data_IF_893792693007
#
_entry.id   IF_893792693007
#
_cell.length_a   1.000
_cell.length_b   1.000
_cell.length_c   1.000
_cell.angle_alpha   90.00
_cell.angle_beta   90.00
_cell.angle_gamma   90.00
#
_symmetry.space_group_name_H-M   'P 1'
#
loop_
_entity.id
_entity.type
_entity.pdbx_description
1 polymer ?
#
# COMPACT_ATOMS: atom_id res chain seq x y z
N UNK A 1 -4.13 27.52 -9.06
CA UNK A 1 -4.42 25.89 -9.05
C UNK A 1 -2.94 25.25 -9.11
N UNK A 2 -2.74 24.72 -8.52
CA UNK A 2 -1.46 23.92 -8.57
C UNK A 2 -1.28 23.29 -9.62
N UNK A 3 0.24 23.15 -10.13
CA UNK A 3 0.36 21.89 -11.56
C UNK A 3 -0.06 20.60 -11.32
N UNK A 4 -0.84 20.06 -12.14
CA UNK A 4 -1.02 18.94 -12.01
C UNK A 4 0.19 17.39 -11.85
N UNK A 5 0.21 16.58 -10.35
CA UNK A 5 1.08 15.76 -10.34
C UNK A 5 0.14 14.09 -10.79
N UNK A 6 1.73 13.59 -11.70
CA UNK A 6 1.15 11.48 -11.98
C UNK A 6 1.39 11.07 -11.27
N UNK A 7 0.23 9.91 -10.71
CA UNK A 7 0.08 9.16 -9.72
C UNK A 7 0.00 7.75 -11.01
N UNK A 8 0.97 7.28 -10.83
CA UNK A 8 0.38 5.62 -11.35
C UNK A 8 0.33 4.57 -9.82
N UNK A 9 -0.61 3.76 -10.27
CA UNK A 9 -1.53 2.70 -9.41
C UNK A 9 -1.48 1.59 -10.64
N UNK A 10 -0.46 0.42 -10.11
CA UNK A 10 -0.70 -1.22 -10.86
C UNK A 10 -1.68 -2.40 -10.25
N UNK A 11 -1.92 -2.92 -10.77
CA UNK A 11 -3.28 -3.63 -10.74
C UNK A 11 -4.28 -2.99 -10.58
N UNK A 12 -4.56 -1.74 -11.25
CA UNK A 12 -5.58 -0.83 -10.78
C UNK A 12 -6.93 -1.34 -11.15
N UNK A 13 -7.53 -2.44 -11.51
CA UNK A 13 -8.89 -2.98 -11.41
C UNK A 13 -9.25 -4.19 -10.38
N UNK A 14 -8.16 -4.19 -9.37
CA UNK A 14 -8.00 -5.15 -8.03
C UNK A 14 -8.61 -4.21 -7.08
N UNK A 15 -9.47 -5.06 -6.20
CA UNK A 15 -9.97 -4.73 -4.89
C UNK A 15 -9.05 -3.49 -4.15
N UNK A 16 -7.64 -3.65 -3.93
CA UNK A 16 -7.22 -2.98 -3.33
C UNK A 16 -6.94 -1.11 -3.40
N UNK A 17 -6.77 -1.38 -5.11
CA UNK A 17 -7.01 -0.37 -6.09
C UNK A 17 -8.37 0.20 -5.95
N UNK A 18 -9.22 -0.23 -6.09
CA UNK A 18 -10.71 -0.12 -6.01
C UNK A 18 -10.96 0.33 -4.78
N UNK A 19 -10.52 0.29 -3.74
CA UNK A 19 -10.82 1.38 -3.07
C UNK A 19 -9.59 2.50 -2.19
N UNK A 20 -8.69 2.37 -3.32
CA UNK A 20 -7.74 3.96 -2.97
C UNK A 20 -7.88 4.90 -4.06
N UNK A 21 -8.12 4.46 -5.53
CA UNK A 21 -8.12 5.24 -6.97
C UNK A 21 -9.10 6.48 -6.58
N UNK A 22 -10.37 6.01 -6.35
CA UNK A 22 -11.15 7.47 -6.05
C UNK A 22 -11.29 8.01 -4.84
N UNK A 23 -9.79 7.62 -3.63
CA UNK A 23 -9.26 8.23 -2.92
C UNK A 23 -8.58 9.01 -3.11
N UNK A 24 -8.06 8.90 -3.98
CA UNK A 24 -6.93 9.40 -4.25
C UNK A 24 -7.06 10.78 -5.23
N UNK A 25 -8.32 10.49 -6.14
CA UNK A 25 -9.45 11.74 -7.08
C UNK A 25 -10.32 12.55 -6.23
N UNK A 26 -10.16 12.20 -4.85
CA UNK A 26 -10.81 12.68 -4.61
C UNK A 26 -9.77 13.97 -3.14
N UNK A 27 -8.51 14.13 -3.52
CA UNK A 27 -7.75 14.55 -2.59
C UNK A 27 -7.53 14.28 -1.49
N UNK A 28 -7.58 13.06 -1.21
CA UNK A 28 -7.30 12.48 -0.04
C UNK A 28 -5.64 12.35 0.61
N UNK A 29 -5.03 11.71 -0.77
CA UNK A 29 -3.68 11.37 -0.46
C UNK A 29 -2.56 12.56 -0.68
N UNK A 30 -3.09 13.93 -1.43
CA UNK A 30 -1.89 14.68 -1.71
C UNK A 30 -2.83 16.26 -1.00
N UNK A 31 -3.94 16.34 -0.63
CA UNK A 31 -4.57 17.35 -0.34
C UNK A 31 -5.94 18.02 -1.17
N UNK A 32 -6.66 18.76 -0.54
CA UNK A 32 -7.79 18.83 -1.15
C UNK A 32 -7.85 19.63 -2.33
N UNK A 33 -6.54 19.95 -2.29
CA UNK A 33 -6.08 21.65 -3.37
C UNK A 33 -5.11 21.12 -4.26
N UNK A 34 -4.65 19.82 -4.90
CA UNK A 34 -3.72 19.15 -5.77
C UNK A 34 -4.68 18.47 -6.86
N UNK A 35 -4.56 18.97 -7.71
CA UNK A 35 -4.65 18.15 -8.87
C UNK A 35 -3.68 16.86 -9.13
N UNK A 36 -4.70 16.14 -9.64
CA UNK A 36 -4.21 14.51 -10.21
C UNK A 36 -4.06 14.30 -11.81
N UNK A 37 -3.14 13.83 -12.31
CA UNK A 37 -3.07 12.80 -13.80
C UNK A 37 -3.27 10.99 -12.85
N UNK A 38 -4.35 10.26 -13.38
CA UNK A 38 -4.32 8.57 -12.90
C UNK A 38 -3.32 8.22 -14.36
N UNK A 39 -2.63 7.58 -13.64
CA UNK A 39 -1.81 6.09 -14.93
C UNK A 39 -1.84 4.81 -14.37
N UNK A 40 -2.80 4.56 -14.58
CA UNK A 40 -3.52 3.09 -14.25
C UNK A 40 -2.88 2.01 -15.24
N UNK A 41 -2.29 0.85 -14.60
CA UNK A 41 -1.72 -0.19 -14.61
C UNK A 41 -2.28 -1.55 -14.67
N UNK A 42 -2.66 -2.08 -15.76
CA UNK A 42 -2.79 -3.31 -15.69
C UNK A 42 -2.23 -4.71 -16.33
N UNK A 43 -2.59 -5.98 -16.28
CA UNK A 43 -2.34 -6.91 -17.07
C UNK A 43 -3.50 -6.77 -18.35
N UNK A 44 -3.09 -7.34 -19.50
CA UNK A 44 -3.94 -7.20 -20.98
C UNK A 44 -5.15 -7.59 -20.31
N UNK A 45 -5.66 -9.23 -19.69
CA UNK A 45 -6.48 -9.73 -19.27
C UNK A 45 -7.55 -8.69 -18.46
N UNK A 46 -6.87 -8.22 -18.06
CA UNK A 46 -7.68 -7.25 -16.68
C UNK A 46 -8.34 -5.66 -17.36
N UNK A 47 -7.83 -5.64 -18.93
CA UNK A 47 -8.16 -3.69 -19.22
C UNK A 47 -9.40 -4.34 -19.55
N UNK A 48 -10.52 -5.16 -19.65
CA UNK A 48 -11.84 -4.74 -19.58
C UNK A 48 -12.22 -4.33 -18.53
N UNK A 49 -11.47 -4.93 -17.23
CA UNK A 49 -12.39 -4.74 -16.08
C UNK A 49 -11.68 -3.22 -15.79
N UNK A 50 -10.42 -2.96 -15.74
CA UNK A 50 -9.88 -1.66 -16.00
C UNK A 50 -10.94 -0.27 -16.67
N UNK A 51 -11.19 -0.44 -17.35
CA UNK A 51 -12.36 0.17 -18.43
C UNK A 51 -13.39 0.52 -17.46
N UNK A 52 -14.18 -0.42 -16.90
CA UNK A 52 -15.34 -0.36 -15.45
C UNK A 52 -14.78 0.67 -14.68
N UNK A 53 -13.62 0.65 -14.04
CA UNK A 53 -13.08 1.36 -13.14
C UNK A 53 -12.96 2.62 -13.76
N UNK A 54 -12.61 2.79 -15.02
CA UNK A 54 -12.44 4.21 -15.66
C UNK A 54 -13.93 4.98 -15.77
N UNK A 55 -14.66 4.08 -16.21
CA UNK A 55 -16.12 4.36 -16.24
C UNK A 55 -16.43 5.16 -14.73
N UNK A 56 -16.44 4.63 -13.76
CA UNK A 56 -16.83 5.34 -12.14
C UNK A 56 -16.32 6.00 -11.76
N UNK A 57 -14.80 6.02 -12.16
CA UNK A 57 -14.27 7.22 -12.27
C UNK A 57 -14.89 8.71 -12.90
N UNK A 58 -14.90 8.46 -13.92
CA UNK A 58 -15.59 9.35 -14.40
C UNK A 58 -16.93 10.06 -14.09
N UNK A 59 -18.01 8.88 -13.83
CA UNK A 59 -18.98 9.10 -12.98
C UNK A 59 -19.21 9.75 -12.12
N UNK A 60 -17.92 9.72 -11.05
CA UNK A 60 -17.75 10.74 -9.69
C UNK A 60 -17.57 12.01 -9.76
N UNK A 61 -17.50 12.76 -11.06
CA UNK A 61 -17.10 13.72 -11.68
C UNK A 61 -16.15 14.58 -10.64
N UNK A 62 -15.01 14.22 -10.12
CA UNK A 62 -14.09 14.96 -9.14
C UNK A 62 -13.38 15.53 -9.72
N UNK A 63 -12.89 17.22 -9.03
CA UNK A 63 -13.00 18.53 -9.88
C UNK A 63 -11.24 18.54 -9.31
N UNK A 64 -10.63 17.79 -8.82
CA UNK A 64 -9.05 17.06 -8.74
C UNK A 64 -8.39 16.17 -9.88
N UNK A 65 -9.27 15.70 -10.69
CA UNK A 65 -9.01 14.56 -12.02
C UNK A 65 -8.84 15.30 -13.02
N UNK A 66 -7.23 15.97 -13.34
CA UNK A 66 -7.24 16.97 -14.41
C UNK A 66 -6.81 15.63 -15.73
N UNK A 67 -6.66 14.42 -15.67
CA UNK A 67 -6.49 13.11 -16.38
C UNK A 67 -6.59 12.01 -16.18
N UNK A 68 -7.11 10.66 -16.95
CA UNK A 68 -6.72 9.42 -16.60
C UNK A 68 -5.79 8.89 -18.03
N UNK A 69 -5.19 7.82 -17.83
CA UNK A 69 -4.56 7.00 -18.59
C UNK A 69 -4.30 5.50 -18.24
N UNK A 70 -5.00 4.92 -19.00
CA UNK A 70 -5.50 3.39 -18.57
C UNK A 70 -4.30 2.57 -19.65
N UNK A 71 -3.53 1.46 -19.16
CA UNK A 71 -2.75 0.98 -20.03
C UNK A 71 -2.03 -0.53 -19.33
N UNK A 72 -1.86 -1.00 -20.44
CA UNK A 72 -1.33 -2.36 -20.36
C UNK A 72 0.15 -2.68 -20.50
N UNK A 73 0.90 -1.42 -20.70
CA UNK A 73 2.17 -1.06 -20.62
C UNK A 73 2.96 -0.09 -19.45
N UNK A 74 3.63 -0.67 -18.92
CA UNK A 74 4.03 -0.06 -17.70
C UNK A 74 5.21 1.49 -17.91
N UNK A 75 5.96 1.26 -19.23
CA UNK A 75 6.20 2.48 -19.91
C UNK A 75 6.03 3.75 -19.83
N UNK A 76 4.60 3.59 -20.43
CA UNK A 76 3.25 4.64 -20.89
C UNK A 76 2.63 4.68 -19.08
N UNK A 77 2.34 3.42 -18.03
CA UNK A 77 1.95 3.96 -17.09
C UNK A 77 2.69 4.81 -16.06
N UNK A 78 4.48 4.68 -15.91
CA UNK A 78 5.31 5.01 -15.28
C UNK A 78 5.82 6.21 -16.44
N UNK A 79 5.48 6.79 -17.21
CA UNK A 79 6.04 7.84 -17.93
C UNK A 79 5.56 9.69 -16.88
N UNK A 80 7.00 10.09 -16.64
CA UNK A 80 6.81 11.16 -15.99
C UNK A 80 6.17 11.85 -14.58
N UNK A 81 5.99 10.35 -13.99
CA UNK A 81 5.26 10.13 -12.45
C UNK A 81 5.78 10.83 -11.24
N UNK A 82 5.29 11.47 -10.69
CA UNK A 82 5.48 11.63 -9.56
C UNK A 82 5.37 11.02 -7.96
N UNK A 83 4.38 10.20 -8.41
CA UNK A 83 4.00 8.75 -7.66
C UNK A 83 3.75 7.18 -7.98
N UNK A 84 4.26 6.52 -7.69
CA UNK A 84 4.02 5.02 -8.00
C UNK A 84 3.80 4.48 -6.94
N UNK A 85 2.30 3.55 -6.79
CA UNK A 85 1.39 2.91 -5.87
C UNK A 85 1.51 1.51 -6.74
N UNK A 86 2.51 0.60 -6.65
CA UNK A 86 2.72 -0.69 -6.82
C UNK A 86 1.26 -1.51 -5.97
N UNK A 87 0.98 -1.99 -6.58
CA UNK A 87 -0.78 -2.94 -5.53
C UNK A 87 -0.49 -4.01 -6.42
N UNK A 88 -0.49 -4.18 -7.89
CA UNK A 88 -0.40 -5.37 -8.47
C UNK A 88 0.57 -5.93 -8.18
N UNK A 89 0.58 -7.42 -7.71
CA UNK A 89 1.32 -8.85 -7.18
C UNK A 89 0.97 -9.62 -7.74
N UNK A 90 1.40 -11.35 -8.23
CA UNK A 90 1.09 -12.35 -8.22
C UNK A 90 0.16 -12.86 -6.80
N UNK A 91 -0.95 -13.36 -6.75
CA UNK A 91 -1.00 -13.89 -5.43
C UNK A 91 -0.68 -15.50 -5.50
N UNK A 92 -0.96 -15.67 -3.71
CA UNK A 92 -0.27 -17.55 -3.51
C UNK A 92 -0.88 -18.12 -4.70
N UNK A 93 -0.72 -18.54 -5.30
CA UNK A 93 -1.83 -20.00 -6.01
C UNK A 93 -2.16 -21.03 -5.43
N UNK A 94 -3.34 -21.90 -4.94
CA UNK A 94 -3.12 -23.59 -4.91
C UNK A 94 -1.91 -24.35 -5.32
N UNK A 95 -1.12 -24.90 -4.74
CA UNK A 95 0.29 -25.85 -4.93
C UNK A 95 1.00 -25.17 -5.15
N UNK A 96 1.32 -23.85 -5.28
CA UNK A 96 2.24 -22.80 -5.07
C UNK A 96 3.59 -22.54 -3.85
N UNK A 97 4.50 -23.29 -4.53
CA UNK A 97 5.49 -22.76 -3.39
C UNK A 97 6.08 -21.23 -3.19
N UNK A 98 6.53 -21.22 -1.66
CA UNK A 98 6.88 -19.87 -2.05
C UNK A 98 8.22 -19.37 -2.58
N UNK A 99 9.24 -20.14 -3.33
CA UNK A 99 9.91 -20.11 -4.22
C UNK A 99 9.33 -19.64 -5.60
N UNK A 100 8.40 -19.83 -6.24
CA UNK A 100 7.24 -19.77 -7.32
C UNK A 100 6.97 -18.78 -7.38
N UNK A 101 6.23 -17.80 -6.61
CA UNK A 101 6.16 -16.99 -5.96
C UNK A 101 6.76 -15.98 -5.67
N UNK A 102 8.21 -15.84 -4.97
CA UNK A 102 9.11 -14.98 -5.50
C UNK A 102 9.71 -14.69 -6.78
N UNK A 103 9.92 -15.77 -7.62
CA UNK A 103 10.09 -15.71 -8.61
C UNK A 103 9.80 -15.24 -9.96
N UNK A 104 7.70 -15.26 -9.71
CA UNK A 104 7.10 -14.75 -10.85
C UNK A 104 6.71 -13.24 -10.09
N UNK A 105 6.97 -12.67 -9.01
CA UNK A 105 6.70 -11.76 -8.65
C UNK A 105 8.10 -10.73 -8.54
N UNK A 106 9.26 -11.46 -8.60
CA UNK A 106 10.60 -10.76 -9.39
C UNK A 106 10.83 -10.59 -10.49
N UNK A 107 9.62 -11.23 -11.35
CA UNK A 107 9.61 -11.00 -12.78
C UNK A 107 8.83 -9.65 -12.58
N UNK A 108 7.89 -9.32 -12.62
CA UNK A 108 7.06 -8.21 -12.58
C UNK A 108 7.56 -6.98 -12.29
N UNK A 109 8.21 -7.11 -10.74
CA UNK A 109 9.02 -5.83 -10.16
C UNK A 109 10.64 -5.94 -10.88
N UNK A 110 10.94 -6.72 -11.22
CA UNK A 110 12.25 -6.21 -11.97
C UNK A 110 11.85 -5.39 -13.03
N UNK A 111 11.09 -5.85 -14.84
CA UNK A 111 10.23 -4.98 -15.48
C UNK A 111 9.46 -3.81 -14.78
N UNK A 112 8.71 -3.75 -13.67
CA UNK A 112 8.39 -2.40 -13.34
C UNK A 112 9.50 -1.31 -12.84
N UNK A 113 10.21 -1.66 -11.79
CA UNK A 113 11.48 -0.99 -11.41
C UNK A 113 12.60 -0.87 -13.20
N UNK A 114 12.61 -1.15 -13.78
CA UNK A 114 13.40 -0.53 -15.24
C UNK A 114 12.79 0.55 -15.47
N UNK A 115 11.22 -0.20 -16.36
CA UNK A 115 10.00 0.78 -16.13
C UNK A 115 10.09 2.11 -15.51
N UNK A 116 10.30 2.64 -14.04
CA UNK A 116 10.46 3.33 -13.19
C UNK A 116 11.92 4.26 -13.61
N UNK A 117 12.33 3.16 -13.45
CA UNK A 117 13.61 4.05 -13.70
C UNK A 117 14.22 4.60 -15.07
N UNK A 118 13.54 4.02 -16.10
CA UNK A 118 13.71 4.88 -17.54
C UNK A 118 12.53 6.02 -17.80
N UNK A 119 11.32 5.99 -17.16
CA UNK A 119 10.16 7.03 -17.26
C UNK A 119 9.51 7.79 -16.10
N UNK A 120 9.84 7.32 -15.10
CA UNK A 120 9.51 8.47 -13.87
C UNK A 120 10.59 9.71 -13.69
N UNK A 121 9.56 10.65 -12.67
CA UNK A 121 11.25 11.81 -13.14
C UNK A 121 12.02 11.15 -11.23
N UNK A 122 12.79 11.79 -11.32
CA UNK A 122 14.03 11.11 -10.95
C UNK A 122 13.78 11.14 -9.25
N UNK A 123 12.59 12.36 -9.20
CA UNK A 123 12.00 12.83 -7.71
C UNK A 123 10.63 11.39 -7.12
N UNK A 124 10.55 10.63 -8.35
CA UNK A 124 9.52 9.76 -7.98
C UNK A 124 9.37 9.10 -6.82
N UNK A 125 8.62 8.87 -6.13
CA UNK A 125 8.19 8.36 -4.59
C UNK A 125 7.45 7.30 -5.32
N UNK A 126 7.75 5.86 -4.53
CA UNK A 126 7.44 4.62 -4.76
C UNK A 126 6.78 4.46 -3.37
N UNK A 127 5.53 3.61 -3.05
CA UNK A 127 4.99 2.43 -2.57
C UNK A 127 5.10 1.18 -3.21
N UNK A 128 5.55 0.37 -2.74
CA UNK A 128 5.52 -0.90 -2.81
C UNK A 128 4.06 -1.47 -1.50
N UNK A 129 2.69 -1.99 -2.55
CA UNK A 129 1.68 -2.38 -1.51
C UNK A 129 1.81 -3.95 -1.66
N UNK A 130 1.66 -4.56 -3.18
CA UNK A 130 2.01 -5.93 -3.48
C UNK A 130 2.67 -6.80 -2.74
N UNK A 131 2.55 -7.78 -2.26
CA UNK A 131 3.22 -8.85 -1.32
C UNK A 131 3.97 -9.67 -2.32
N UNK A 132 5.36 -10.66 -1.60
CA UNK A 132 5.40 -9.71 -0.43
C UNK A 132 6.29 -8.49 -0.45
N UNK A 133 5.98 -7.76 -0.07
CA UNK A 133 6.32 -6.15 -0.29
C UNK A 133 7.51 -5.49 0.04
N UNK A 134 7.93 -5.68 1.01
CA UNK A 134 9.76 -5.80 1.26
C UNK A 134 10.70 -6.48 0.56
N UNK A 135 10.33 -7.30 -0.02
CA UNK A 135 11.07 -8.12 -1.08
C UNK A 135 10.94 -7.47 -2.43
N UNK A 136 9.63 -6.99 -2.58
CA UNK A 136 9.15 -6.84 -3.82
C UNK A 136 9.82 -5.57 -3.99
N UNK A 137 9.47 -4.20 -3.07
CA UNK A 137 10.33 -2.98 -2.82
C UNK A 137 11.73 -3.17 -3.19
N UNK A 138 12.47 -4.47 -2.53
CA UNK A 138 14.05 -4.64 -2.69
C UNK A 138 14.60 -5.10 -4.15
N UNK A 139 13.34 -6.02 -4.83
CA UNK A 139 13.68 -6.04 -6.34
C UNK A 139 13.58 -4.87 -7.20
N UNK A 140 12.42 -3.85 -7.18
CA UNK A 140 12.05 -3.06 -7.28
C UNK A 140 13.57 -1.78 -7.75
N UNK A 141 14.06 -1.56 -6.27
CA UNK A 141 14.82 -0.88 -5.76
C UNK A 141 16.15 -0.53 -6.90
N UNK A 142 16.43 -2.32 -6.81
CA UNK A 142 17.61 -2.81 -6.96
C UNK A 142 17.67 -2.87 -9.08
N UNK A 143 16.57 -3.18 -9.59
CA UNK A 143 16.44 -2.59 -10.74
C UNK A 143 15.94 -1.21 -11.35
N UNK A 144 16.01 -0.37 -10.17
CA UNK A 144 15.68 1.42 -11.04
C UNK A 144 17.14 1.80 -10.62
N UNK A 145 17.93 1.93 -10.83
CA UNK A 145 19.23 2.62 -10.73
C UNK A 145 19.36 4.56 -10.80
N UNK A 146 17.78 4.40 -11.50
CA UNK A 146 18.19 6.12 -12.07
C UNK A 146 17.59 6.87 -10.75
N UNK A 147 16.75 6.18 -10.06
CA UNK A 147 16.19 6.03 -9.16
C UNK A 147 17.15 6.46 -7.86
N UNK A 148 16.11 7.35 -6.16
CA UNK A 148 16.98 7.59 -5.31
C UNK A 148 16.16 6.04 -3.74
N UNK A 149 17.07 5.46 -4.13
CA UNK A 149 16.84 4.25 -3.62
C UNK A 149 15.82 4.53 -2.10
N UNK A 150 15.92 5.60 -1.48
CA UNK A 150 14.99 6.12 -0.45
C UNK A 150 13.75 6.43 -1.06
N UNK A 151 13.73 6.55 -1.88
CA UNK A 151 12.15 6.80 -2.91
C UNK A 151 11.48 5.14 -3.13
N UNK A 152 12.01 4.20 -2.67
CA UNK A 152 11.33 3.26 -3.26
C UNK A 152 11.01 2.77 -1.32
N UNK A 153 9.77 2.59 -1.50
CA UNK A 153 9.56 2.14 0.06
C UNK A 153 8.48 0.94 -0.05
N UNK A 154 8.21 0.32 1.44
CA UNK A 154 7.27 -0.76 1.28
C UNK A 154 6.31 -0.53 2.05
N UNK A 155 5.19 -1.11 2.48
CA UNK A 155 4.19 -0.60 3.04
C UNK A 155 4.01 -1.34 4.48
N UNK A 156 4.14 -0.79 5.51
CA UNK A 156 4.27 -1.49 7.08
C UNK A 156 3.05 -0.77 7.64
N UNK A 157 2.24 0.32 6.72
CA UNK A 157 1.10 1.47 7.61
C UNK A 157 0.02 0.62 8.02
N UNK A 158 -0.47 -0.52 7.54
CA UNK A 158 -1.65 -0.99 7.58
C UNK A 158 -1.30 -1.71 9.44
N UNK A 159 -0.28 -2.68 9.12
CA UNK A 159 -0.23 -3.09 10.56
C UNK A 159 0.54 -2.18 11.66
N UNK A 160 1.17 -1.15 11.30
CA UNK A 160 0.90 0.12 12.45
C UNK A 160 -0.73 0.36 12.79
N UNK A 161 -1.41 1.05 11.73
CA UNK A 161 -2.42 1.47 12.28
C UNK A 161 -3.47 0.27 12.87
N UNK A 162 -3.13 -1.73 12.27
CA UNK A 162 -4.01 -2.64 13.55
C UNK A 162 -2.97 -2.39 14.50
N UNK A 163 -2.39 -2.01 15.24
CA UNK A 163 -0.90 -1.98 16.48
C UNK A 163 -1.77 -0.71 17.33
N UNK A 164 -2.22 0.83 16.57
CA UNK A 164 -2.98 1.46 17.43
C UNK A 164 -4.06 1.16 17.53
N UNK A 165 -4.68 0.48 16.65
CA UNK A 165 -6.09 0.17 17.00
C UNK A 165 -6.57 -0.86 18.09
N UNK A 166 -5.73 -1.63 18.32
CA UNK A 166 -5.49 -2.08 19.35
C UNK A 166 -5.45 -2.05 21.03
N UNK A 167 -4.02 -0.70 20.79
CA UNK A 167 -3.51 -0.41 22.23
C UNK A 167 -4.91 0.87 22.14
N UNK A 168 -5.53 1.12 21.65
CA UNK A 168 -6.43 2.27 21.76
C UNK A 168 -7.88 1.73 22.61
N UNK A 169 -8.40 0.23 21.84
CA UNK A 169 -8.84 -0.73 22.47
C UNK A 169 -8.67 -1.49 23.51
N UNK A 170 -6.99 -1.79 23.72
CA UNK A 170 -7.20 -1.91 25.39
C UNK A 170 -7.01 -1.31 26.39
N UNK A 171 -6.79 -0.02 26.04
CA UNK A 171 -6.76 1.11 27.00
C UNK A 171 -7.80 2.38 27.23
N UNK A 172 -8.70 1.81 26.33
CA UNK A 172 -10.15 2.69 26.09
C UNK A 172 -9.95 3.80 25.76
N UNK A 173 -8.67 4.28 24.95
CA UNK A 173 -8.60 5.41 24.57
C UNK A 173 -8.89 5.71 23.04
N UNK A 174 -8.91 7.10 22.45
CA UNK A 174 -9.18 6.94 21.05
C UNK A 174 -7.82 6.76 20.58
N UNK A 175 -8.03 6.35 18.87
CA UNK A 175 -6.61 5.52 18.31
C UNK A 175 -6.07 7.05 17.68
N UNK A 176 -6.22 8.26 17.50
CA UNK A 176 -5.95 9.05 18.06
C UNK A 176 -5.28 9.96 18.74
N UNK A 177 -5.04 9.18 19.94
CA UNK A 177 -4.13 9.57 21.39
C UNK A 177 -3.34 8.71 21.29
N UNK A 178 -3.13 7.19 20.27
CA UNK A 178 -2.31 6.63 20.67
C UNK A 178 -0.84 7.29 19.74
N UNK A 179 -0.19 7.23 20.48
CA UNK A 179 1.48 7.70 19.54
C UNK A 179 2.62 7.09 19.63
N UNK A 180 3.81 7.56 18.60
CA UNK A 180 5.53 6.72 18.84
C UNK A 180 5.04 5.00 18.61
N UNK A 181 4.02 4.80 17.98
CA UNK A 181 3.73 3.28 17.95
C UNK A 181 4.77 2.77 16.63
N UNK A 182 5.97 1.76 16.74
CA UNK A 182 6.49 1.38 15.76
C UNK A 182 6.12 0.02 15.24
N UNK A 183 6.47 -0.09 13.92
CA UNK A 183 7.01 -1.37 13.46
C UNK A 183 7.47 -1.80 12.93
N UNK A 184 8.44 -2.80 13.58
CA UNK A 184 9.88 -3.80 12.96
C UNK A 184 9.41 -4.45 12.39
N UNK A 185 10.70 -4.67 10.96
CA UNK A 185 10.66 -5.80 10.21
C UNK A 185 10.40 -5.94 8.93
N UNK A 186 9.58 -7.10 8.60
CA UNK A 186 8.98 -7.72 6.93
C UNK A 186 7.62 -7.65 7.40
N UNK A 187 6.70 -7.29 6.26
CA UNK A 187 5.10 -7.42 6.30
C UNK A 187 4.66 -8.88 5.83
N UNK A 188 4.75 -9.53 7.59
CA UNK A 188 4.58 -10.42 7.36
C UNK A 188 4.20 -11.00 9.08
N UNK A 189 4.00 -12.13 9.44
CA UNK A 189 4.03 -12.93 10.83
C UNK A 189 5.15 -12.45 11.42
N UNK A 190 6.37 -12.82 11.07
CA UNK A 190 7.53 -11.90 11.81
C UNK A 190 7.79 -10.45 12.08
N UNK A 191 7.15 -9.70 11.43
CA UNK A 191 6.66 -8.30 12.33
C UNK A 191 6.97 -7.76 13.39
N UNK A 192 7.18 -7.17 14.29
CA UNK A 192 7.09 -6.91 15.48
C UNK A 192 6.88 -5.23 15.69
N UNK A 193 5.51 -5.51 16.47
CA UNK A 193 4.94 -4.00 16.92
C UNK A 193 5.41 -4.08 18.18
N UNK A 194 6.06 -2.69 18.22
CA UNK A 194 6.66 -2.38 19.25
C UNK A 194 6.19 -1.02 19.86
N UNK A 195 5.73 -1.41 21.36
CA UNK A 195 5.40 -0.90 22.36
C UNK A 195 5.58 -0.03 23.29
N UNK A 196 7.64 -0.06 23.14
CA UNK A 196 8.06 0.18 24.42
C UNK A 196 8.31 1.63 24.48
N UNK A 197 8.39 2.92 23.47
CA UNK A 197 7.98 3.99 23.70
C UNK A 197 6.67 5.01 22.92
N UNK A 198 5.49 4.06 22.92
CA UNK A 198 4.46 3.88 22.35
C UNK A 198 3.65 4.75 23.83
N UNK A 199 2.87 5.93 23.63
CA UNK A 199 1.59 6.37 24.52
C UNK A 199 0.26 6.55 24.16
N UNK A 200 -0.18 6.46 24.78
CA UNK A 200 -2.26 6.17 24.60
C UNK A 200 -2.46 7.46 25.97
N UNK A 201 -3.09 8.81 25.39
CA UNK A 201 -3.39 9.82 25.98
C UNK A 201 -1.95 10.27 26.86
N UNK A 202 -1.48 10.56 26.03
CA UNK A 202 0.12 11.05 26.96
C UNK A 202 0.91 9.74 28.01
N UNK A 203 0.11 8.94 28.55
CA UNK A 203 0.98 7.97 29.26
C UNK A 203 1.51 7.24 28.63
N UNK A 204 2.49 6.11 28.84
CA UNK A 204 3.41 4.82 28.12
C UNK A 204 2.27 3.96 28.38
N UNK A 205 2.10 3.31 27.31
CA UNK A 205 1.47 2.02 26.94
C UNK A 205 1.56 1.12 27.80
N UNK A 206 3.49 0.87 28.13
CA UNK A 206 4.05 0.10 28.43
C UNK A 206 3.45 0.04 30.40
N UNK A 207 2.96 1.29 30.98
CA UNK A 207 2.51 1.37 32.23
C UNK A 207 0.72 1.10 32.26
N UNK A 208 0.25 1.10 31.17
CA UNK A 208 -1.15 0.79 31.40
C UNK A 208 -1.24 -0.89 31.08
N UNK A 209 -0.99 -1.38 30.20
CA UNK A 209 -0.74 -2.66 29.77
C UNK A 209 -0.13 -3.71 30.50
N UNK A 210 0.08 -5.15 30.71
CA UNK A 210 0.77 -6.32 31.03
C UNK A 210 1.94 -6.67 30.17
N UNK A 211 3.03 -6.88 30.30
CA UNK A 211 4.26 -8.03 29.48
C UNK A 211 3.14 -8.98 29.12
N UNK A 212 2.14 -9.75 29.60
CA UNK A 212 1.76 -11.14 29.40
C UNK A 212 0.38 -10.74 28.03
N UNK A 213 -0.27 -9.74 28.18
CA UNK A 213 -1.25 -8.98 27.14
C UNK A 213 -0.03 -8.52 25.63
N UNK A 214 0.95 -8.23 26.36
CA UNK A 214 2.22 -7.81 24.93
C UNK A 214 2.18 -8.74 24.17
N UNK A 215 2.97 -9.46 24.99
CA UNK A 215 3.36 -10.88 24.29
C UNK A 215 2.18 -11.72 24.18
N UNK A 216 1.42 -12.16 24.19
CA UNK A 216 0.30 -13.09 24.06
C UNK A 216 -1.04 -13.18 23.94
N UNK A 217 -1.12 -11.59 23.47
CA UNK A 217 -2.74 -11.05 22.81
C UNK A 217 -1.81 -10.34 21.67
N UNK A 218 -1.43 -8.86 21.90
CA UNK A 218 -1.38 -8.10 21.02
C UNK A 218 -0.71 -8.47 19.79
N UNK A 219 0.89 -8.86 20.03
CA UNK A 219 1.42 -9.06 19.42
C UNK A 219 0.79 -10.41 17.95
N UNK A 220 0.53 -11.34 18.62
CA UNK A 220 -0.25 -12.40 17.65
C UNK A 220 -1.36 -11.63 17.03
N UNK A 221 -2.32 -11.01 17.77
CA UNK A 221 -3.29 -10.00 17.05
C UNK A 221 -3.02 -9.02 16.11
N UNK A 222 -2.14 -8.88 16.19
CA UNK A 222 -1.50 -7.76 15.12
C UNK A 222 -1.09 -8.67 13.64
N UNK A 223 -0.31 -9.82 13.84
CA UNK A 223 0.43 -10.68 12.86
C UNK A 223 -0.98 -11.51 12.26
N UNK A 224 -1.67 -11.85 13.08
CA UNK A 224 -3.29 -12.31 12.58
C UNK A 224 -4.31 -11.74 11.85
N UNK A 225 -4.17 -10.32 12.13
CA UNK A 225 -5.33 -9.51 12.19
C UNK A 225 -5.91 -9.92 10.47
N UNK A 226 -5.28 -9.93 9.37
CA UNK A 226 -5.38 -10.24 8.13
C UNK A 226 -6.57 -11.56 7.63
N UNK A 227 -5.92 -12.41 8.16
CA UNK A 227 -6.26 -13.71 8.47
C UNK A 227 -7.32 -13.95 9.30
N UNK A 228 -8.05 -13.13 10.24
CA UNK A 228 -9.18 -13.16 10.97
C UNK A 228 -10.01 -12.02 9.74
N UNK A 229 -9.39 -11.34 9.53
CA UNK A 229 -10.76 -10.14 8.51
C UNK A 229 -11.21 -11.39 7.19
N UNK A 230 -9.99 -12.07 6.93
CA UNK A 230 -10.38 -13.21 5.74
C UNK A 230 -11.84 -13.99 6.27
N UNK A 231 -11.03 -14.75 7.57
CA UNK A 231 -12.32 -15.59 7.95
C UNK A 231 -13.39 -15.26 8.46
N UNK A 232 -13.98 -13.45 8.57
CA UNK A 232 -15.10 -13.11 8.86
C UNK A 232 -15.46 -12.52 7.45
N UNK A 233 -14.72 -12.43 6.64
CA UNK A 233 -15.43 -11.49 5.33
C UNK A 233 -15.53 -12.22 4.18
N UNK A 234 -15.01 -13.37 4.37
CA UNK A 234 -14.65 -14.18 2.80
C UNK A 234 -13.64 -13.56 1.83
N UNK A 235 -12.94 -12.37 2.14
CA UNK A 235 -12.36 -11.22 1.16
C UNK A 235 -11.34 -10.77 1.75
N UNK A 236 -10.35 -10.47 1.31
CA UNK A 236 -9.08 -9.66 1.81
C UNK A 236 -9.35 -8.18 2.45
N UNK A 237 -8.63 -7.86 3.11
CA UNK A 237 -8.68 -6.55 3.78
C UNK A 237 -8.55 -5.60 3.19
N UNK A 238 -9.33 -5.22 2.02
CA UNK A 238 -9.01 -4.38 0.53
C UNK A 238 -8.84 -2.95 1.04
N UNK A 239 -10.11 -2.43 1.80
CA UNK A 239 -10.37 -1.11 2.32
C UNK A 239 -9.18 -0.49 3.07
N UNK A 240 -8.78 -0.86 4.00
CA UNK A 240 -7.88 -0.77 5.04
C UNK A 240 -6.53 -1.02 4.16
N UNK A 241 -6.04 -1.70 3.87
CA UNK A 241 -4.59 -1.59 3.02
C UNK A 241 -4.99 -0.28 2.23
N UNK A 242 -6.00 0.13 1.46
CA UNK A 242 -5.87 1.02 0.74
C UNK A 242 -5.87 2.38 1.58
N UNK A 243 -6.60 2.24 2.99
CA UNK A 243 -6.48 3.41 3.66
C UNK A 243 -4.94 3.00 4.24
N UNK A 244 -4.01 2.78 4.08
CA UNK A 244 -3.05 2.95 4.70
C UNK A 244 -1.48 2.74 3.61
N UNK A 245 -1.85 2.24 2.38
CA UNK A 245 -1.29 3.31 1.56
C UNK A 245 -1.66 4.63 0.63
#
# INVERSE_FOLDING_TARGET
MKAPVRVAVTGAAGQISYSLIFRIASGSMLGPDQPVILQLLEIPPAMGALQGVLMELNDCAFPLVAGVIATDDPNVAFKDIDFALLVGSRPRGPGMERSDLLDANGAIFTVQGKALSDNAKPSCRVLVVGNPANTNALICQKNAPKLNPRNVTAMMRLDHNRAMSQIAEKTGTHSTKVEKVVVWGNHSATQYPDISYATADGKAVKSLVSDEWNKNEFIPVVQQRGAAIIKARGASSAASAASAA
#
